data_IF_260113019160
#
_entry.id   IF_260113019160
#
_cell.length_a   1.000
_cell.length_b   1.000
_cell.length_c   1.000
_cell.angle_alpha   90.00
_cell.angle_beta   90.00
_cell.angle_gamma   90.00
#
_symmetry.space_group_name_H-M   'P 1'
#
loop_
_entity.id
_entity.type
_entity.pdbx_description
1 polymer ?
#
# COMPACT_ATOMS: atom_id res chain seq x y z
N UNK A 1 10.34 10.12 23.17
CA UNK A 1 9.52 10.91 22.57
C UNK A 1 8.21 10.11 22.77
N UNK A 2 7.18 10.55 23.34
CA UNK A 2 6.00 10.01 22.92
C UNK A 2 5.05 9.98 21.78
N UNK A 3 3.95 8.85 21.61
CA UNK A 3 2.93 9.03 20.57
C UNK A 3 1.78 10.34 20.94
N UNK A 4 1.54 10.82 19.89
CA UNK A 4 0.62 12.18 20.27
C UNK A 4 -0.79 11.72 19.35
N UNK A 5 -2.10 12.15 19.52
CA UNK A 5 -2.72 11.75 18.94
C UNK A 5 -3.59 13.21 18.29
N UNK A 6 -3.47 13.65 16.66
CA UNK A 6 -3.88 14.13 16.24
C UNK A 6 -5.57 14.14 15.23
N UNK A 7 -6.66 14.58 15.92
CA UNK A 7 -7.85 15.04 15.29
C UNK A 7 -8.41 15.93 14.99
N UNK A 8 -9.44 16.44 13.84
CA UNK A 8 -10.27 17.61 13.85
C UNK A 8 -10.80 17.53 14.85
N UNK A 9 -11.34 19.23 14.73
CA UNK A 9 -12.50 19.69 16.16
C UNK A 9 -13.19 19.11 15.40
N UNK A 10 -14.10 19.51 14.07
CA UNK A 10 -15.18 18.91 13.27
C UNK A 10 -15.29 17.68 13.11
N UNK A 11 -16.44 17.21 12.72
CA UNK A 11 -16.68 15.66 12.81
C UNK A 11 -16.26 14.91 11.91
N UNK A 12 -15.66 13.59 11.68
CA UNK A 12 -15.31 13.29 10.35
C UNK A 12 -16.52 12.37 9.57
N UNK A 13 -17.89 12.08 10.39
CA UNK A 13 -18.42 10.91 10.25
C UNK A 13 -19.71 11.53 10.44
N UNK A 14 -20.58 11.45 9.67
CA UNK A 14 -22.17 11.92 9.73
C UNK A 14 -22.81 11.07 9.00
N UNK A 15 -23.93 10.27 10.36
CA UNK A 15 -25.05 9.08 9.59
C UNK A 15 -26.51 10.04 9.61
N UNK A 16 -27.03 8.82 9.37
CA UNK A 16 -28.90 9.35 8.44
C UNK A 16 -29.62 9.77 9.63
N UNK A 17 -28.62 10.01 11.15
CA UNK A 17 -29.11 9.83 12.65
C UNK A 17 -28.99 10.88 12.86
N UNK A 18 -28.10 11.28 12.33
CA UNK A 18 -27.51 13.19 13.04
C UNK A 18 -26.58 12.88 13.72
N UNK A 19 -26.42 11.77 13.86
CA UNK A 19 -24.71 11.08 14.97
C UNK A 19 -23.86 11.19 14.42
N UNK A 20 -23.23 12.78 14.70
CA UNK A 20 -21.72 13.42 14.32
C UNK A 20 -20.66 12.59 15.14
N UNK A 21 -19.24 12.03 14.59
CA UNK A 21 -18.03 11.60 15.19
C UNK A 21 -16.81 11.86 14.35
N UNK A 22 -16.52 11.64 15.31
CA UNK A 22 -14.62 12.15 14.77
C UNK A 22 -14.01 10.68 14.78
N UNK A 23 -13.90 10.06 13.68
CA UNK A 23 -13.44 8.63 13.55
C UNK A 23 -11.95 8.95 12.84
N UNK A 24 -11.80 9.92 11.91
CA UNK A 24 -10.19 9.73 11.20
C UNK A 24 -9.14 10.68 12.01
N UNK A 25 -8.36 9.90 12.16
CA UNK A 25 -7.42 10.37 13.08
C UNK A 25 -6.34 9.98 12.73
N UNK A 26 -4.97 10.75 13.01
CA UNK A 26 -3.55 10.40 12.99
C UNK A 26 -2.64 10.31 14.28
N UNK A 27 -1.64 9.23 14.41
CA UNK A 27 -0.97 8.96 15.66
C UNK A 27 0.62 9.19 14.98
N UNK A 28 1.00 10.13 16.08
CA UNK A 28 2.21 10.91 15.54
C UNK A 28 3.06 10.74 16.66
N UNK A 29 4.58 10.40 16.36
CA UNK A 29 6.00 10.03 16.86
C UNK A 29 6.78 11.07 16.99
N UNK A 30 7.13 11.61 17.57
CA UNK A 30 8.59 13.01 17.25
C UNK A 30 8.05 13.65 16.47
N UNK A 31 6.56 14.08 16.04
CA UNK A 31 6.76 14.94 15.31
C UNK A 31 5.82 16.59 15.76
N UNK A 32 6.41 17.55 16.24
CA UNK A 32 5.92 18.43 17.16
C UNK A 32 4.60 19.54 16.66
N UNK A 33 3.90 19.48 15.36
CA UNK A 33 2.72 20.02 14.94
C UNK A 33 2.56 19.23 13.73
N UNK A 34 1.12 19.31 13.73
CA UNK A 34 -0.09 18.42 12.68
C UNK A 34 -1.28 19.06 13.34
N UNK A 35 -1.51 19.86 12.31
CA UNK A 35 -3.03 20.43 12.21
C UNK A 35 -4.03 19.54 11.05
N UNK A 36 -4.90 19.22 11.87
CA UNK A 36 -5.91 18.12 11.47
C UNK A 36 -7.37 19.31 11.15
N UNK A 37 -7.33 19.21 9.81
CA UNK A 37 -9.17 19.63 9.18
C UNK A 37 -9.79 18.81 8.15
N UNK A 38 -10.98 18.72 8.56
CA UNK A 38 -12.32 18.30 8.46
C UNK A 38 -12.70 19.13 6.95
N UNK A 39 -12.30 18.40 5.77
CA UNK A 39 -13.27 18.61 4.23
C UNK A 39 -14.55 18.39 4.18
N UNK A 40 -15.36 19.22 4.11
CA UNK A 40 -16.95 19.02 3.57
C UNK A 40 -17.16 19.14 2.27
N UNK A 41 -15.99 18.23 1.48
CA UNK A 41 -16.19 18.76 0.11
C UNK A 41 -16.28 17.27 -0.87
N UNK A 42 -17.15 16.33 -0.21
CA UNK A 42 -17.48 15.29 -0.65
C UNK A 42 -19.31 14.77 -0.52
N UNK A 43 -19.64 13.73 -1.35
CA UNK A 43 -20.68 13.01 -0.79
C UNK A 43 -20.89 11.82 -0.15
N UNK A 44 -19.50 11.60 0.80
CA UNK A 44 -19.72 10.13 1.20
C UNK A 44 -20.42 10.85 3.08
N UNK A 45 -20.48 9.40 3.45
CA UNK A 45 -20.93 9.56 5.32
C UNK A 45 -19.78 10.51 6.05
N UNK A 46 -18.40 10.37 4.99
CA UNK A 46 -16.88 10.84 6.09
C UNK A 46 -16.92 11.66 5.07
N UNK A 47 -16.35 12.92 5.68
CA UNK A 47 -15.90 14.39 5.34
C UNK A 47 -13.85 13.34 5.61
N UNK A 48 -13.08 13.77 4.13
CA UNK A 48 -11.45 13.66 4.21
C UNK A 48 -10.90 14.88 5.24
N UNK A 49 -9.75 14.23 5.47
CA UNK A 49 -9.10 14.90 7.08
C UNK A 49 -8.19 15.16 6.05
N UNK A 50 -7.63 17.13 5.86
CA UNK A 50 -6.40 16.97 5.59
C UNK A 50 -5.13 17.11 7.16
N UNK A 51 -3.72 16.52 6.93
CA UNK A 51 -3.27 16.99 8.11
C UNK A 51 -1.65 17.74 7.74
N UNK A 52 -2.06 18.76 8.09
CA UNK A 52 -0.68 19.93 7.55
C UNK A 52 0.27 19.31 8.85
N UNK A 53 1.85 19.27 8.54
CA UNK A 53 2.95 18.75 9.61
C UNK A 53 3.71 19.75 8.88
N UNK A 54 4.07 20.25 10.19
CA UNK A 54 4.68 21.41 9.85
C UNK A 54 6.44 20.71 10.50
N UNK A 55 7.53 20.29 9.15
CA UNK A 55 8.25 19.83 9.44
C UNK A 55 9.73 20.83 9.61
N UNK A 56 9.71 21.61 10.67
CA UNK A 56 10.65 22.44 10.80
C UNK A 56 11.80 22.42 11.59
N UNK A 57 12.29 20.60 11.60
CA UNK A 57 13.74 20.38 11.16
C UNK A 57 14.04 18.89 10.52
N UNK A 58 13.19 18.30 9.65
CA UNK A 58 13.19 17.08 8.90
C UNK A 58 14.26 16.99 7.99
N UNK A 59 15.62 17.31 8.34
CA UNK A 59 16.66 17.00 7.13
C UNK A 59 15.78 16.15 6.24
N UNK A 60 15.28 16.28 5.07
CA UNK A 60 14.82 15.22 4.27
C UNK A 60 15.81 14.31 3.92
N UNK A 61 14.52 12.93 4.29
CA UNK A 61 15.90 11.89 4.38
C UNK A 61 15.88 11.68 2.44
N UNK A 62 17.48 11.74 2.81
CA UNK A 62 17.98 11.11 1.64
C UNK A 62 17.07 10.23 0.79
N UNK A 63 16.63 10.44 -0.66
CA UNK A 63 15.61 9.75 -1.46
C UNK A 63 16.44 8.20 -1.02
N UNK A 64 15.08 7.75 0.32
CA UNK A 64 15.89 6.18 0.06
C UNK A 64 15.45 5.34 -0.68
N UNK A 65 16.56 5.09 -1.21
CA UNK A 65 16.50 3.99 -3.36
C UNK A 65 15.61 2.80 -2.55
N UNK A 66 14.34 2.40 -3.05
CA UNK A 66 13.57 1.49 -2.49
C UNK A 66 14.84 0.22 -3.25
N UNK A 67 15.46 -0.38 -3.17
CA UNK A 67 16.34 -1.33 -4.05
C UNK A 67 15.13 -2.71 -3.88
N UNK A 68 14.41 -2.75 -5.10
CA UNK A 68 13.93 -3.86 -5.37
C UNK A 68 14.70 -5.35 -5.72
N UNK A 69 14.48 -5.90 -5.90
CA UNK A 69 15.36 -7.04 -5.78
C UNK A 69 15.06 -7.50 -7.50
N UNK A 70 16.12 -8.02 -8.07
CA UNK A 70 15.92 -8.27 -9.52
C UNK A 70 16.12 -9.68 -9.84
N UNK A 71 14.66 -10.32 -9.38
CA UNK A 71 14.69 -12.29 -9.21
C UNK A 71 14.97 -12.42 -10.18
N UNK A 72 15.41 -11.79 -11.48
CA UNK A 72 16.00 -12.86 -13.05
C UNK A 72 17.49 -12.93 -12.54
N UNK A 73 18.67 -11.31 -12.34
CA UNK A 73 19.37 -12.23 -12.47
C UNK A 73 20.26 -12.80 -10.74
N UNK A 74 19.00 -12.74 -9.96
CA UNK A 74 19.30 -13.82 -8.73
C UNK A 74 19.06 -15.16 -9.13
N UNK A 75 17.54 -15.24 -10.16
CA UNK A 75 17.55 -17.17 -10.48
C UNK A 75 18.98 -17.16 -11.33
N UNK A 76 19.87 -16.73 -12.05
CA UNK A 76 20.41 -16.90 -12.95
C UNK A 76 21.51 -17.48 -12.43
N UNK A 77 21.89 -16.51 -10.99
CA UNK A 77 23.30 -17.26 -10.24
C UNK A 77 22.76 -18.29 -9.48
N UNK A 78 21.73 -18.55 -9.30
CA UNK A 78 21.55 -19.57 -8.48
C UNK A 78 21.61 -20.96 -9.44
N UNK A 79 20.82 -20.36 -11.05
CA UNK A 79 20.43 -21.60 -11.46
C UNK A 79 22.19 -22.54 -12.30
N UNK A 80 23.23 -21.84 -11.89
CA UNK A 80 24.04 -22.05 -12.35
C UNK A 80 25.22 -23.41 -11.19
N UNK A 81 24.18 -23.63 -10.32
CA UNK A 81 24.96 -24.58 -9.41
C UNK A 81 24.41 -25.76 -8.85
N UNK A 82 23.37 -26.50 -9.25
CA UNK A 82 23.20 -27.78 -8.86
C UNK A 82 24.27 -28.83 -10.16
N UNK A 83 25.03 -28.55 -9.29
CA UNK A 83 26.47 -29.98 -9.78
C UNK A 83 25.93 -31.52 -8.55
N UNK A 84 25.74 -32.60 -8.97
CA UNK A 84 26.23 -33.71 -8.39
C UNK A 84 25.91 -34.39 -6.57
N UNK A 85 25.04 -34.71 -6.40
CA UNK A 85 25.02 -35.38 -5.13
C UNK A 85 26.06 -35.74 -4.20
N UNK A 86 27.42 -35.68 -4.24
CA UNK A 86 28.34 -36.41 -3.29
C UNK A 86 28.39 -35.08 -2.35
N UNK A 87 27.77 -35.29 -1.22
CA UNK A 87 28.70 -35.00 0.24
C UNK A 87 27.33 -33.53 0.56
N UNK A 88 26.24 -33.37 1.04
CA UNK A 88 25.66 -32.21 1.20
C UNK A 88 26.08 -31.82 2.29
N UNK A 89 26.93 -32.03 3.44
CA UNK A 89 27.47 -30.99 4.64
C UNK A 89 28.85 -29.83 3.81
N UNK A 90 29.41 -30.49 2.15
CA UNK A 90 30.00 -29.90 1.63
C UNK A 90 29.50 -28.80 0.69
N UNK A 91 28.51 -29.27 0.50
CA UNK A 91 27.61 -28.77 -0.50
C UNK A 91 26.94 -27.02 0.38
N UNK A 92 26.98 -27.12 1.86
CA UNK A 92 26.15 -26.25 1.96
C UNK A 92 27.15 -24.87 2.05
N UNK A 93 27.87 -24.84 2.67
CA UNK A 93 28.31 -23.50 2.77
C UNK A 93 28.87 -23.11 1.76
N UNK A 94 29.49 -23.68 0.17
CA UNK A 94 29.63 -23.13 -1.31
C UNK A 94 27.88 -22.52 -1.23
N UNK A 95 26.74 -22.97 -1.17
CA UNK A 95 25.41 -22.57 -1.47
C UNK A 95 24.69 -21.57 -1.00
N UNK A 96 25.59 -21.64 0.33
CA UNK A 96 25.11 -20.37 1.24
C UNK A 96 26.17 -18.66 0.77
N UNK A 97 27.23 -19.21 0.78
CA UNK A 97 28.40 -17.99 -0.01
C UNK A 97 27.50 -17.42 -1.11
N UNK A 98 26.83 -18.25 -2.22
CA UNK A 98 26.30 -18.26 -3.64
C UNK A 98 24.78 -17.39 -3.37
N UNK A 99 24.12 -17.75 -1.98
CA UNK A 99 23.06 -17.16 -2.15
C UNK A 99 23.40 -15.64 -1.14
N UNK A 100 24.33 -15.64 -0.87
CA UNK A 100 24.96 -14.08 -0.14
C UNK A 100 25.20 -13.53 -1.35
N UNK A 101 26.20 -13.68 -2.22
CA UNK A 101 26.58 -13.35 -3.52
C UNK A 101 25.44 -12.45 -4.31
N UNK A 102 24.29 -13.52 -4.82
CA UNK A 102 23.26 -13.39 -5.26
C UNK A 102 22.83 -12.05 -4.59
N UNK A 103 22.62 -11.94 -3.20
CA UNK A 103 21.55 -10.95 -2.62
C UNK A 103 22.49 -9.52 -2.62
N UNK A 104 23.33 -9.58 -2.38
CA UNK A 104 24.82 -8.71 -2.74
C UNK A 104 24.52 -8.43 -4.66
N UNK A 105 24.63 -9.01 -5.71
CA UNK A 105 24.48 -8.42 -6.56
C UNK A 105 23.63 -7.92 -7.25
N UNK A 106 22.41 -8.23 -6.27
CA UNK A 106 20.86 -7.54 -6.71
C UNK A 106 20.59 -6.39 -6.02
N UNK A 107 21.40 -5.77 -5.45
CA UNK A 107 21.34 -4.49 -4.76
C UNK A 107 21.57 -3.45 -5.96
N UNK A 108 20.67 -3.11 -6.46
CA UNK A 108 20.25 -1.74 -7.40
C UNK A 108 19.75 -0.94 -7.14
N UNK A 109 19.72 0.32 -6.99
CA UNK A 109 18.95 1.35 -6.79
C UNK A 109 18.09 2.28 -7.85
N UNK A 110 16.99 1.40 -8.50
CA UNK A 110 16.59 2.31 -9.11
C UNK A 110 15.71 3.41 -8.95
N UNK A 111 15.64 4.35 -9.55
CA UNK A 111 14.67 5.29 -9.75
C UNK A 111 13.13 4.81 -9.87
N UNK A 112 12.26 4.54 -9.03
CA UNK A 112 10.65 4.25 -9.41
C UNK A 112 10.16 5.09 -10.48
N UNK A 113 10.54 4.13 -11.27
CA UNK A 113 9.23 5.13 -12.51
C UNK A 113 8.52 3.78 -12.18
N UNK A 114 7.34 3.56 -11.67
CA UNK A 114 6.17 2.98 -11.94
C UNK A 114 6.66 2.44 -13.35
N UNK A 115 6.02 1.39 -14.25
CA UNK A 115 5.85 0.92 -14.97
C UNK A 115 4.48 0.70 -14.99
N UNK A 116 3.45 1.95 -15.53
CA UNK A 116 2.30 1.78 -15.66
C UNK A 116 2.09 -0.06 -15.78
N UNK A 117 1.29 -0.18 -14.91
CA UNK A 117 1.24 -2.17 -15.56
C UNK A 117 -0.13 -1.77 -16.15
N UNK A 118 0.55 -2.23 -17.40
CA UNK A 118 -0.37 -2.65 -18.56
C UNK A 118 -1.40 -3.54 -18.23
N UNK A 119 -2.38 -3.26 -17.33
CA UNK A 119 -3.80 -3.90 -16.60
C UNK A 119 -4.33 -4.11 -17.88
N UNK A 120 -4.39 -5.58 -18.48
CA UNK A 120 -5.53 -5.56 -19.74
C UNK A 120 -6.94 -4.85 -19.61
N UNK A 121 -7.46 -3.70 -20.58
CA UNK A 121 -8.23 -3.34 -20.64
C UNK A 121 -9.71 -4.17 -20.04
N UNK A 122 -9.59 -5.45 -19.76
CA UNK A 122 -10.98 -6.31 -19.62
C UNK A 122 -10.79 -5.88 -17.99
N UNK A 123 -9.34 -6.18 -17.41
CA UNK A 123 -9.50 -6.35 -15.94
C UNK A 123 -9.89 -4.60 -15.82
N UNK A 124 -9.00 -3.89 -16.11
CA UNK A 124 -9.62 -2.16 -15.72
C UNK A 124 -11.01 -2.26 -15.44
N UNK A 125 -11.85 -2.38 -16.76
CA UNK A 125 -12.78 -2.59 -17.14
C UNK A 125 -14.15 -3.10 -15.67
N UNK A 126 -13.74 -4.71 -15.69
CA UNK A 126 -13.91 -5.44 -14.43
C UNK A 126 -14.03 -4.41 -13.08
N UNK A 127 -13.01 -3.87 -12.69
CA UNK A 127 -12.72 -3.17 -11.69
C UNK A 127 -13.50 -1.91 -11.42
N UNK A 128 -12.90 -1.48 -12.38
CA UNK A 128 -14.39 -0.05 -12.50
C UNK A 128 -15.80 -0.28 -12.22
N UNK A 129 -16.12 -1.30 -12.44
CA UNK A 129 -17.89 -1.64 -12.63
C UNK A 129 -17.65 -2.07 -11.31
N UNK A 130 -16.86 -2.89 -10.73
CA UNK A 130 -17.00 -3.49 -9.16
C UNK A 130 -16.76 -1.98 -8.09
N UNK A 131 -16.16 -1.54 -8.49
CA UNK A 131 -15.91 -0.05 -7.60
C UNK A 131 -16.98 0.73 -7.84
N UNK A 132 -17.54 0.96 -8.96
CA UNK A 132 -18.87 2.10 -8.88
C UNK A 132 -19.96 0.94 -8.39
N UNK A 133 -20.44 -0.51 -8.75
CA UNK A 133 -21.48 -0.74 -7.94
C UNK A 133 -21.27 -0.88 -6.79
N UNK A 134 -20.32 -0.91 -6.10
CA UNK A 134 -19.45 -0.54 -4.44
C UNK A 134 -20.40 1.05 -3.89
N UNK A 135 -19.53 1.36 -4.60
CA UNK A 135 -20.00 3.16 -4.05
C UNK A 135 -21.49 3.11 -4.29
N UNK A 136 -22.20 2.79 -5.37
CA UNK A 136 -23.35 3.05 -5.54
C UNK A 136 -24.16 2.09 -4.25
N UNK A 137 -23.55 0.58 -3.96
CA UNK A 137 -24.09 0.36 -2.94
C UNK A 137 -23.96 1.32 -1.39
N UNK A 138 -22.83 1.24 -1.18
CA UNK A 138 -22.82 2.09 -0.14
C UNK A 138 -23.60 3.56 -0.30
N UNK A 139 -23.57 4.07 -1.29
CA UNK A 139 -24.71 5.46 -1.12
C UNK A 139 -26.40 5.40 -0.94
N UNK A 140 -26.66 4.13 -1.15
CA UNK A 140 -28.44 3.88 -1.68
C UNK A 140 -28.55 3.10 -1.06
N UNK A 141 -27.75 2.05 -0.20
CA UNK A 141 -28.29 1.01 0.32
C UNK A 141 -29.52 0.10 -0.24
N UNK A 142 -29.29 -0.04 -1.66
CA UNK A 142 -30.04 -0.86 -2.51
C UNK A 142 -29.45 -2.32 -2.28
N UNK A 143 -30.54 -3.40 -1.62
CA UNK A 143 -29.69 -4.95 -1.74
C UNK A 143 -28.80 -5.24 -2.98
N UNK A 144 -29.85 -5.10 -4.09
CA UNK A 144 -29.81 -5.35 -5.63
C UNK A 144 -28.31 -5.60 -6.30
N UNK A 145 -27.71 -3.78 -5.74
CA UNK A 145 -26.30 -3.55 -6.16
C UNK A 145 -25.04 -4.22 -5.98
N UNK A 146 -25.46 -4.79 -4.34
CA UNK A 146 -24.56 -5.42 -3.13
C UNK A 146 -24.58 -7.04 -4.30
N UNK A 147 -25.57 -7.95 -4.42
CA UNK A 147 -25.64 -8.95 -5.32
C UNK A 147 -24.72 -9.37 -6.40
N UNK A 148 -25.30 -8.34 -7.34
CA UNK A 148 -24.52 -7.67 -8.33
C UNK A 148 -23.01 -7.40 -8.31
N UNK A 149 -22.34 -6.98 -7.46
CA UNK A 149 -21.18 -6.49 -6.88
C UNK A 149 -20.38 -8.15 -6.23
N UNK A 150 -20.83 -8.74 -6.12
CA UNK A 150 -20.32 -9.96 -5.45
C UNK A 150 -20.86 -11.42 -6.52
N UNK A 151 -21.30 -11.13 -7.03
CA UNK A 151 -21.51 -12.19 -8.67
C UNK A 151 -20.24 -12.06 -9.38
N UNK A 152 -19.56 -10.50 -9.51
CA UNK A 152 -18.52 -10.66 -10.34
C UNK A 152 -17.07 -11.05 -9.60
N UNK A 153 -17.81 -11.61 -8.21
CA UNK A 153 -16.24 -12.00 -7.32
C UNK A 153 -15.96 -13.50 -7.75
N UNK A 154 -17.39 -14.39 -7.41
CA UNK A 154 -17.77 -15.77 -7.83
C UNK A 154 -17.46 -16.35 -9.18
N UNK A 155 -16.77 -15.40 -10.50
CA UNK A 155 -16.44 -15.47 -11.80
C UNK A 155 -15.35 -15.40 -12.14
N UNK A 156 -14.31 -15.25 -11.06
CA UNK A 156 -12.99 -15.25 -10.94
C UNK A 156 -12.04 -16.58 -10.63
#
# INVERSE_FOLDING_TARGET
>A
MGISIHAPTEPTRFDAHGVNNTLDIALAKGLHTIAATSISELTSDHNPVNFDISLNNYNSPSISTCSFPNWTKFQTVLTESIANEDDIEKSISPQTNKIQEAIHAQAHTKAIHHPVSIIPSQLRETNQTKNRLRKEWQQTKVPSTQDTSQQFTARN
#
